data_IF_604455152829
#
_entry.id   IF_604455152829
#
_cell.length_a   1.000
_cell.length_b   1.000
_cell.length_c   1.000
_cell.angle_alpha   90.00
_cell.angle_beta   90.00
_cell.angle_gamma   90.00
#
_symmetry.space_group_name_H-M   'P 1'
#
loop_
_entity.id
_entity.type
_entity.pdbx_description
1 polymer ?
#
# COMPACT_ATOMS: atom_id res chain seq x y z
N UNK A 1 -1.50 -19.14 -10.76
CA UNK A 1 -0.68 -19.42 -10.35
C UNK A 1 0.39 -19.74 -11.31
N UNK A 2 1.60 -19.19 -10.18
CA UNK A 2 3.07 -19.18 -10.77
C UNK A 2 4.31 -20.23 -10.26
N UNK A 3 4.37 -21.46 -11.19
CA UNK A 3 4.93 -22.39 -10.43
C UNK A 3 6.89 -22.02 -10.35
N UNK A 4 7.21 -21.83 -9.15
CA UNK A 4 8.80 -21.49 -9.24
C UNK A 4 9.24 -22.52 -8.40
N UNK A 5 10.96 -22.35 -8.62
CA UNK A 5 11.68 -23.37 -7.78
C UNK A 5 12.24 -22.50 -7.08
N UNK A 6 12.98 -22.57 -5.52
CA UNK A 6 13.77 -21.82 -4.83
C UNK A 6 15.34 -22.54 -4.66
N UNK A 7 16.23 -21.45 -4.54
CA UNK A 7 17.60 -22.07 -4.27
C UNK A 7 17.93 -21.87 -2.92
N UNK A 8 18.01 -22.97 -2.24
CA UNK A 8 18.27 -23.12 -0.76
C UNK A 8 19.83 -22.24 -0.65
N UNK A 9 20.64 -22.74 -1.11
CA UNK A 9 22.22 -21.43 -0.88
C UNK A 9 21.53 -20.29 -0.74
N UNK A 10 20.68 -19.43 -0.95
CA UNK A 10 20.65 -18.46 -1.32
C UNK A 10 19.73 -17.14 -0.28
N UNK A 11 19.36 -18.26 0.97
CA UNK A 11 18.90 -17.47 1.53
C UNK A 11 19.27 -16.06 2.48
N UNK A 12 20.41 -15.88 2.36
CA UNK A 12 21.64 -15.06 3.03
C UNK A 12 21.57 -14.18 1.77
N UNK A 13 20.14 -13.36 0.76
CA UNK A 13 20.92 -12.57 -0.26
C UNK A 13 22.04 -13.00 -1.47
N UNK A 14 23.19 -13.81 -0.76
CA UNK A 14 24.09 -13.67 -2.06
C UNK A 14 24.40 -15.34 -2.94
N UNK A 15 24.41 -15.54 -4.22
CA UNK A 15 24.41 -16.69 -4.51
C UNK A 15 26.06 -16.86 -4.36
N UNK A 16 26.20 -18.69 -4.32
CA UNK A 16 27.72 -19.31 -4.28
C UNK A 16 28.00 -19.06 -5.41
N UNK A 17 27.41 -19.11 -6.59
CA UNK A 17 27.85 -18.94 -8.37
C UNK A 17 27.89 -17.59 -8.99
N UNK A 18 27.81 -16.55 -7.91
CA UNK A 18 28.04 -15.18 -8.06
C UNK A 18 27.21 -15.16 -8.98
N UNK A 19 25.76 -16.01 -9.50
CA UNK A 19 24.66 -14.60 -10.50
C UNK A 19 24.25 -13.72 -9.52
N UNK A 20 23.56 -12.80 -11.15
CA UNK A 20 23.27 -11.23 -10.22
C UNK A 20 21.62 -11.36 -10.15
N UNK A 21 21.11 -11.58 -9.39
CA UNK A 21 19.67 -11.01 -8.84
C UNK A 21 19.15 -9.69 -9.08
N UNK A 22 18.27 -9.32 -10.14
CA UNK A 22 18.39 -8.19 -10.98
C UNK A 22 17.58 -7.23 -9.87
N UNK A 23 15.96 -7.88 -9.16
CA UNK A 23 15.07 -7.38 -8.09
C UNK A 23 14.83 -8.37 -7.13
N UNK A 24 14.60 -7.80 -6.11
CA UNK A 24 13.60 -8.55 -5.13
C UNK A 24 12.08 -7.59 -4.62
N UNK A 25 11.22 -8.84 -4.72
CA UNK A 25 10.13 -8.54 -4.32
C UNK A 25 9.97 -9.10 -2.41
N UNK A 26 9.00 -7.95 -2.09
CA UNK A 26 7.73 -8.55 -1.33
C UNK A 26 7.14 -9.67 -1.56
N UNK A 27 6.92 -10.54 -0.52
CA UNK A 27 5.73 -11.56 -0.41
C UNK A 27 5.63 -12.14 0.85
N UNK A 28 4.74 -12.78 1.25
CA UNK A 28 3.87 -13.57 2.31
C UNK A 28 3.73 -15.02 1.96
N UNK A 29 3.53 -15.71 2.94
CA UNK A 29 3.38 -17.08 2.84
C UNK A 29 1.90 -17.32 2.51
N UNK A 30 1.12 -18.14 1.97
CA UNK A 30 -0.27 -18.25 1.61
C UNK A 30 -1.32 -18.61 2.27
N UNK A 31 -0.41 -19.79 4.03
CA UNK A 31 -0.52 -20.66 4.27
C UNK A 31 -0.93 -19.70 5.87
N UNK A 32 0.23 -18.50 6.05
CA UNK A 32 0.01 -18.20 7.29
C UNK A 32 -0.48 -16.57 7.21
N UNK A 33 -0.43 -16.00 5.67
CA UNK A 33 -0.91 -15.03 5.73
C UNK A 33 -2.60 -14.87 6.57
N UNK A 34 -2.72 -13.69 7.26
CA UNK A 34 -3.69 -12.82 7.86
C UNK A 34 -4.85 -11.79 6.68
N UNK A 35 -5.71 -12.12 6.28
CA UNK A 35 -6.49 -11.35 5.83
C UNK A 35 -6.97 -9.98 6.35
N UNK A 36 -6.70 -9.02 4.53
CA UNK A 36 -7.09 -7.74 5.52
C UNK A 36 -8.32 -7.14 4.78
N UNK A 37 -8.70 -5.93 5.17
CA UNK A 37 -9.16 -4.96 4.31
C UNK A 37 -8.17 -3.54 3.80
N UNK A 38 -7.57 -3.13 2.74
CA UNK A 38 -6.97 -2.78 2.74
C UNK A 38 -7.11 -0.91 2.03
N UNK A 39 -7.62 -0.43 2.16
CA UNK A 39 -7.74 1.09 2.01
C UNK A 39 -6.21 2.59 1.09
N UNK A 40 -6.30 2.56 -0.05
CA UNK A 40 -5.58 3.35 -0.84
C UNK A 40 -5.97 4.45 -0.59
N UNK A 41 -5.72 5.50 0.10
CA UNK A 41 -5.83 7.05 0.09
C UNK A 41 -4.65 7.84 -0.89
N UNK A 42 -5.56 8.28 -1.91
CA UNK A 42 -5.03 9.27 -2.49
C UNK A 42 -5.41 11.13 -2.26
N UNK A 43 -5.14 11.80 -2.69
CA UNK A 43 -5.58 13.30 -2.88
C UNK A 43 -6.77 13.66 -2.77
N UNK A 44 -7.80 14.30 -2.19
CA UNK A 44 -9.40 14.12 -1.95
C UNK A 44 -9.33 15.38 -3.50
N UNK A 45 -8.43 15.94 -4.07
CA UNK A 45 -8.93 16.83 -5.35
C UNK A 45 -8.19 16.81 -6.16
N UNK A 46 -8.28 16.81 -7.43
CA UNK A 46 -7.64 17.03 -8.66
C UNK A 46 -7.03 18.41 -8.73
N UNK A 47 -7.23 19.13 -8.33
CA UNK A 47 -6.66 20.37 -8.45
C UNK A 47 -5.69 21.11 -6.91
N UNK A 48 -4.56 21.95 -7.51
CA UNK A 48 -4.09 21.89 -6.48
C UNK A 48 -4.60 22.93 -5.67
N UNK A 49 -5.99 23.96 -6.03
CA UNK A 49 -6.71 24.99 -5.29
C UNK A 49 -7.73 24.52 -6.22
N UNK A 50 -8.76 23.80 -5.17
CA UNK A 50 -10.41 23.66 -5.55
C UNK A 50 -10.65 24.37 -5.35
N UNK A 51 -10.86 25.57 -4.31
CA UNK A 51 -11.48 26.72 -4.24
C UNK A 51 -11.51 27.75 -5.10
N UNK A 52 -11.01 27.36 -6.04
CA UNK A 52 -10.09 28.33 -7.70
C UNK A 52 -11.51 28.77 -8.38
N UNK A 53 -12.09 30.18 -8.17
CA UNK A 53 -13.25 30.51 -8.89
C UNK A 53 -13.47 29.90 -10.11
N UNK A 54 -14.39 28.93 -10.60
CA UNK A 54 -14.48 28.62 -12.20
C UNK A 54 -16.33 28.82 -12.24
N UNK A 55 -16.78 29.85 -13.26
CA UNK A 55 -18.14 29.56 -13.47
C UNK A 55 -18.88 28.21 -13.24
N UNK A 56 -20.34 28.51 -12.46
CA UNK A 56 -20.92 27.46 -12.63
C UNK A 56 -20.06 25.97 -12.54
N UNK A 57 -18.94 26.08 -11.32
CA UNK A 57 -18.87 24.82 -10.79
C UNK A 57 -18.14 25.48 -9.53
N UNK A 58 -18.19 23.94 -8.41
CA UNK A 58 -18.00 24.11 -7.14
C UNK A 58 -17.00 23.34 -6.84
N UNK A 59 -16.33 23.49 -5.51
CA UNK A 59 -14.91 22.73 -5.29
C UNK A 59 -15.37 20.95 -5.10
N UNK A 60 -16.52 20.85 -5.24
CA UNK A 60 -17.08 18.74 -5.07
C UNK A 60 -17.01 18.68 -6.80
N UNK A 61 -16.97 19.64 -7.84
CA UNK A 61 -16.64 19.15 -9.15
C UNK A 61 -14.75 18.41 -9.47
N UNK A 62 -14.39 18.91 -8.19
CA UNK A 62 -12.53 18.73 -8.30
C UNK A 62 -12.64 17.38 -7.55
N UNK A 63 -13.81 16.84 -6.75
CA UNK A 63 -13.16 15.41 -6.03
C UNK A 63 -12.76 14.60 -6.61
N UNK A 64 -11.21 14.27 -6.15
CA UNK A 64 -10.89 12.56 -7.04
C UNK A 64 -11.54 11.72 -6.85
N UNK A 65 -12.22 11.00 -7.74
CA UNK A 65 -12.63 9.37 -7.75
C UNK A 65 -12.27 8.59 -7.29
N UNK A 66 -10.92 8.62 -7.65
CA UNK A 66 -10.01 7.99 -7.02
C UNK A 66 -9.09 8.01 -5.58
N UNK A 67 -9.83 9.09 -5.22
CA UNK A 67 -9.06 9.41 -3.49
C UNK A 67 -9.34 8.16 -2.53
N UNK A 68 -10.41 7.24 -2.74
CA UNK A 68 -9.89 6.05 -2.22
C UNK A 68 -10.49 5.17 -2.47
N UNK A 69 -9.48 3.89 -2.90
CA UNK A 69 -9.61 2.50 -3.71
C UNK A 69 -9.44 1.84 -2.02
N UNK A 70 -10.43 0.72 -2.19
CA UNK A 70 -11.00 -0.10 -0.99
C UNK A 70 -10.31 -1.38 -1.84
N UNK A 71 -9.07 -2.35 -1.36
CA UNK A 71 -8.84 -3.33 -1.54
C UNK A 71 -9.50 -4.32 -0.25
N UNK A 72 -10.30 -5.37 -0.63
CA UNK A 72 -10.85 -6.88 0.31
C UNK A 72 -10.10 -7.91 0.15
N UNK A 73 -9.44 -8.97 1.19
CA UNK A 73 -8.72 -10.02 0.86
C UNK A 73 -7.03 -10.17 0.59
N UNK A 74 -6.61 -8.43 0.81
CA UNK A 74 -5.36 -8.54 1.20
C UNK A 74 -5.01 -9.03 1.96
N UNK A 75 -3.57 -9.93 1.61
CA UNK A 75 -2.46 -11.00 2.38
C UNK A 75 -1.72 -10.14 3.40
N UNK A 76 -1.61 -10.20 4.31
CA UNK A 76 -0.44 -9.20 5.42
C UNK A 76 0.19 -10.56 6.10
N UNK A 77 1.34 -10.56 6.55
CA UNK A 77 2.04 -11.34 7.41
C UNK A 77 1.85 -11.43 8.66
N UNK A 78 2.04 -12.64 9.34
CA UNK A 78 0.98 -13.07 10.72
C UNK A 78 1.64 -12.17 11.76
N UNK A 79 2.26 -11.45 11.60
CA UNK A 79 2.72 -10.18 12.80
C UNK A 79 1.92 -9.05 13.14
N UNK A 80 1.19 -9.15 11.71
CA UNK A 80 0.24 -7.97 11.72
C UNK A 80 -1.19 -7.76 12.18
N UNK A 81 -1.22 -9.23 12.53
CA UNK A 81 -2.91 -9.51 13.16
C UNK A 81 -3.17 -9.22 14.44
N UNK A 82 -1.56 -8.63 15.20
CA UNK A 82 -1.95 -8.16 16.42
C UNK A 82 -1.35 -6.85 16.48
N UNK A 83 -1.71 -5.72 15.13
CA UNK A 83 -1.53 -4.51 15.30
C UNK A 83 -2.63 -3.64 16.77
N UNK A 84 -1.84 -2.78 17.43
CA UNK A 84 -2.33 -1.82 18.25
C UNK A 84 -3.07 -0.83 16.59
N UNK A 85 -4.43 -0.35 17.36
CA UNK A 85 -4.77 0.50 16.52
C UNK A 85 -3.55 2.04 16.53
N UNK A 86 -3.38 2.24 15.15
CA UNK A 86 -2.95 3.42 14.84
C UNK A 86 -1.55 3.25 14.60
N UNK A 87 -0.91 1.81 14.86
CA UNK A 87 0.04 1.29 14.88
C UNK A 87 0.52 1.47 13.11
N UNK A 88 1.93 2.17 13.19
CA UNK A 88 2.67 2.45 11.96
C UNK A 88 3.60 1.59 11.29
N UNK A 89 3.02 1.01 10.19
CA UNK A 89 3.93 -0.01 9.64
C UNK A 89 4.39 0.55 7.76
N UNK A 90 5.69 0.60 7.63
CA UNK A 90 5.88 0.34 6.31
C UNK A 90 5.79 -0.99 5.42
N UNK A 91 4.83 -0.77 4.65
CA UNK A 91 4.79 -1.98 3.83
C UNK A 91 5.67 -2.21 2.64
N UNK A 92 6.86 -3.30 2.92
CA UNK A 92 7.72 -2.94 2.05
C UNK A 92 7.19 -2.84 0.04
N UNK A 93 8.12 -1.99 -0.55
CA UNK A 93 7.87 -1.64 -1.63
C UNK A 93 6.34 -1.16 -1.82
N UNK A 94 5.76 -0.72 -0.78
CA UNK A 94 4.17 -0.06 -1.18
C UNK A 94 4.12 0.91 -0.46
N UNK A 95 4.43 1.56 0.44
CA UNK A 95 3.78 2.76 1.13
C UNK A 95 3.66 2.18 2.80
N UNK A 96 3.57 3.66 3.65
CA UNK A 96 3.03 3.76 4.97
C UNK A 96 1.95 3.30 5.17
N UNK A 97 1.63 2.46 6.01
CA UNK A 97 0.00 2.46 6.60
C UNK A 97 -0.01 2.21 8.03
N UNK A 98 -1.23 2.27 8.56
CA UNK A 98 -1.81 2.71 9.80
C UNK A 98 -2.72 1.50 9.61
N UNK A 99 -2.73 0.90 11.40
CA UNK A 99 -4.25 -0.13 11.53
C UNK A 99 -5.47 0.88 11.92
N UNK A 100 -6.11 0.75 11.15
CA UNK A 100 -7.37 2.01 11.38
C UNK A 100 -7.75 2.03 13.03
N UNK A 101 -8.44 3.14 13.53
CA UNK A 101 -8.26 2.80 14.75
C UNK A 101 -10.04 2.80 15.48
N UNK A 102 -10.93 2.95 14.24
CA UNK A 102 -12.05 2.59 14.51
C UNK A 102 -12.91 1.38 13.89
N UNK A 103 -12.45 0.87 12.72
CA UNK A 103 -12.66 -0.63 11.92
C UNK A 103 -11.90 -1.19 11.90
N UNK A 104 -10.96 -1.07 12.11
CA UNK A 104 -10.26 -2.39 12.60
C UNK A 104 -10.25 -3.48 13.57
N UNK A 105 -10.08 -4.19 13.59
CA UNK A 105 -10.37 -5.78 14.86
C UNK A 105 -9.46 -6.87 14.82
N UNK A 106 -8.76 -7.59 15.91
CA UNK A 106 -8.96 -8.88 15.40
C UNK A 106 -9.27 -10.00 14.76
N UNK A 107 -10.79 -9.51 14.17
CA UNK A 107 -11.49 -10.51 13.37
C UNK A 107 -11.60 -9.82 11.67
N UNK A 108 -11.51 -8.65 12.01
CA UNK A 108 -12.01 -7.50 10.57
C UNK A 108 -10.30 -7.03 10.45
N UNK A 109 -8.98 -6.92 9.52
CA UNK A 109 -8.27 -6.09 10.07
C UNK A 109 -8.28 -5.30 9.06
N UNK A 110 -8.29 -3.99 9.06
CA UNK A 110 -8.34 -2.71 8.08
C UNK A 110 -6.94 -1.90 8.62
N UNK A 111 -6.16 -1.42 7.10
CA UNK A 111 -5.28 -0.96 6.87
C UNK A 111 -5.28 0.42 6.21
N UNK A 112 -4.82 1.86 6.36
CA UNK A 112 -5.26 2.99 5.89
C UNK A 112 -3.37 3.30 5.22
N UNK A 113 -3.35 3.60 3.79
CA UNK A 113 -2.19 3.64 3.25
C UNK A 113 -2.30 4.90 3.50
N UNK A 114 -1.32 5.39 4.54
CA UNK A 114 -0.60 6.89 4.72
C UNK A 114 -0.15 7.85 3.61
N UNK A 115 0.98 7.31 3.51
CA UNK A 115 1.61 7.79 2.37
C UNK A 115 2.40 6.75 1.09
N UNK A 116 2.18 7.16 0.09
CA UNK A 116 3.33 6.29 -1.07
C UNK A 116 4.39 6.66 -0.93
N UNK A 117 5.38 5.47 -0.85
CA UNK A 117 7.01 5.23 -1.13
C UNK A 117 7.93 6.94 -1.45
N UNK A 118 7.22 7.54 -2.39
CA UNK A 118 7.41 7.89 -3.44
C UNK A 118 6.31 9.06 -3.42
N UNK A 119 6.80 10.62 -3.81
CA UNK A 119 5.72 11.44 -4.65
C UNK A 119 6.05 11.11 -6.76
N UNK A 120 4.86 10.58 -6.13
CA UNK A 120 4.19 10.26 -7.84
C UNK A 120 4.12 11.77 -8.60
N UNK A 121 3.76 12.67 -7.59
CA UNK A 121 2.43 14.09 -8.42
C UNK A 121 3.88 14.71 -8.53
N UNK A 122 5.16 15.17 -7.77
CA UNK A 122 6.22 15.91 -8.71
C UNK A 122 6.25 15.19 -10.00
N UNK A 123 6.49 14.25 -9.81
CA UNK A 123 6.74 13.92 -11.70
C UNK A 123 5.32 14.21 -12.46
N UNK A 124 4.10 14.20 -11.69
CA UNK A 124 3.20 14.57 -12.93
C UNK A 124 2.80 16.12 -13.87
N UNK A 125 3.00 17.06 -12.15
CA UNK A 125 3.83 18.09 -12.24
C UNK A 125 4.50 18.54 -13.00
N UNK A 126 5.58 17.88 -13.61
CA UNK A 126 6.70 17.85 -14.15
C UNK A 126 6.86 17.73 -15.67
N UNK A 127 5.52 17.29 -16.24
CA UNK A 127 5.18 16.96 -17.46
C UNK A 127 3.93 18.27 -18.16
#
# INVERSE_FOLDING_TARGET
>A
ELICTYDPATKGGDAPDKRKVKATLHWVSAEQAVNARVRLYDRLFVKADPDERQEGKTFKDFINPASLEVLDGCKLEPSLAVAAPEAIFQFERLGYFCADSKDSSPADLVFNRTVTLRDSWAKIAKK
#
